data_IF_716557545661
#
_entry.id   IF_716557545661
#
_cell.length_a   1.000
_cell.length_b   1.000
_cell.length_c   1.000
_cell.angle_alpha   90.00
_cell.angle_beta   90.00
_cell.angle_gamma   90.00
#
_symmetry.space_group_name_H-M   'P 1'
#
loop_
_entity.id
_entity.type
_entity.pdbx_description
1 polymer ?
#
# COMPACT_ATOMS: atom_id res chain seq x y z
N UNK A 1 12.44 -12.57 -32.69
CA UNK A 1 11.63 -13.30 -31.43
C UNK A 1 12.33 -13.27 -30.26
N UNK A 2 13.74 -14.07 -30.03
CA UNK A 2 14.37 -14.52 -29.01
C UNK A 2 14.54 -12.82 -28.23
N UNK A 3 15.23 -11.91 -28.83
CA UNK A 3 15.44 -10.55 -28.19
C UNK A 3 14.29 -9.86 -27.44
N UNK A 4 13.22 -10.29 -28.11
CA UNK A 4 11.86 -9.68 -27.62
C UNK A 4 11.33 -10.25 -26.36
N UNK A 5 11.70 -11.60 -26.08
CA UNK A 5 11.52 -12.85 -25.40
C UNK A 5 12.56 -12.71 -24.27
N UNK A 6 13.71 -11.88 -24.09
CA UNK A 6 14.73 -11.29 -23.35
C UNK A 6 14.00 -10.50 -22.95
N UNK A 7 13.97 -9.30 -23.54
CA UNK A 7 13.60 -7.87 -22.76
C UNK A 7 12.17 -8.12 -22.12
N UNK A 8 11.20 -8.64 -22.51
CA UNK A 8 10.14 -9.09 -21.84
C UNK A 8 10.52 -9.86 -20.16
N UNK A 9 11.70 -10.98 -20.40
CA UNK A 9 11.47 -11.39 -18.80
C UNK A 9 12.37 -10.71 -18.48
N UNK A 10 13.14 -9.48 -18.43
CA UNK A 10 13.96 -8.60 -17.80
C UNK A 10 13.46 -7.66 -17.13
N UNK A 11 12.57 -7.18 -17.99
CA UNK A 11 11.47 -6.01 -17.84
C UNK A 11 10.42 -6.83 -16.28
N UNK A 12 9.82 -8.28 -16.46
CA UNK A 12 9.26 -8.91 -15.58
C UNK A 12 10.12 -8.58 -14.19
N UNK A 13 11.25 -9.58 -14.38
CA UNK A 13 12.46 -9.54 -13.71
C UNK A 13 12.82 -8.27 -12.13
N UNK A 14 12.78 -7.04 -13.48
CA UNK A 14 13.15 -5.94 -12.93
C UNK A 14 11.97 -5.55 -12.07
N UNK A 15 10.42 -5.59 -12.21
CA UNK A 15 9.22 -4.68 -11.66
C UNK A 15 9.00 -5.48 -10.28
N UNK A 16 9.30 -6.80 -10.67
CA UNK A 16 8.95 -7.62 -9.42
C UNK A 16 9.90 -7.68 -8.20
N UNK A 17 11.46 -7.13 -8.82
CA UNK A 17 12.19 -6.65 -7.90
C UNK A 17 11.51 -5.03 -7.07
N UNK A 18 11.05 -4.31 -7.80
CA UNK A 18 10.59 -2.82 -7.48
C UNK A 18 9.38 -3.04 -6.40
N UNK A 19 8.22 -4.11 -6.42
CA UNK A 19 7.03 -3.95 -6.02
C UNK A 19 7.78 -4.96 -4.86
N UNK A 20 8.24 -5.80 -5.05
CA UNK A 20 8.74 -6.55 -3.25
C UNK A 20 9.49 -5.67 -2.33
N UNK A 21 10.23 -4.58 -2.78
CA UNK A 21 11.31 -3.64 -2.36
C UNK A 21 10.41 -3.04 -2.20
N UNK A 22 9.16 -2.14 -2.58
CA UNK A 22 8.45 -0.85 -2.24
C UNK A 22 7.46 -1.60 -0.96
N UNK A 23 7.20 -2.97 -1.31
CA UNK A 23 6.12 -3.63 -0.31
C UNK A 23 6.80 -3.70 1.50
N UNK A 24 8.18 -4.01 1.19
CA UNK A 24 9.33 -4.52 2.19
C UNK A 24 8.87 -3.20 3.24
N UNK A 25 9.98 -2.26 2.22
CA UNK A 25 9.96 -0.78 2.38
C UNK A 25 8.35 0.19 3.32
N UNK A 26 7.41 -0.42 3.05
CA UNK A 26 6.33 0.20 3.06
C UNK A 26 5.96 -0.78 4.69
N UNK A 27 6.29 -2.05 4.99
CA UNK A 27 6.09 -2.87 6.21
C UNK A 27 6.76 -1.98 7.18
N UNK A 28 8.41 -2.01 7.06
CA UNK A 28 9.36 -1.27 7.72
C UNK A 28 8.98 0.20 8.54
N UNK A 29 8.58 1.16 7.33
CA UNK A 29 7.47 2.07 8.21
C UNK A 29 6.48 2.03 8.50
N UNK A 30 5.61 1.30 8.53
CA UNK A 30 4.51 0.55 9.55
C UNK A 30 4.94 0.24 10.69
N UNK A 31 6.12 -0.57 10.96
CA UNK A 31 6.85 -0.58 12.36
C UNK A 31 6.80 0.83 12.85
N UNK A 32 7.91 1.25 12.04
CA UNK A 32 8.36 2.45 12.46
C UNK A 32 7.33 3.34 13.31
N UNK A 33 6.17 4.00 11.99
CA UNK A 33 5.14 4.75 12.43
C UNK A 33 4.68 4.08 13.36
N UNK A 34 4.43 2.80 13.77
CA UNK A 34 3.82 2.31 14.74
C UNK A 34 4.11 2.16 16.29
N UNK A 35 5.91 2.46 16.32
CA UNK A 35 6.23 2.79 17.29
C UNK A 35 6.67 4.02 17.44
N UNK A 36 6.28 5.30 16.81
CA UNK A 36 6.30 6.41 16.96
C UNK A 36 4.41 6.69 17.74
N UNK A 37 3.52 6.52 16.76
CA UNK A 37 2.05 6.48 17.58
C UNK A 37 2.06 5.74 19.06
N UNK A 38 2.57 5.04 19.21
CA UNK A 38 3.00 4.43 20.94
C UNK A 38 3.49 5.04 21.80
N UNK A 39 4.37 5.94 21.31
CA UNK A 39 5.05 6.34 22.24
C UNK A 39 5.00 7.98 21.62
N UNK A 40 5.82 8.76 21.06
CA UNK A 40 6.21 10.04 20.41
C UNK A 40 4.89 10.97 20.66
N UNK A 41 4.03 10.17 19.53
CA UNK A 41 2.58 10.69 19.46
C UNK A 41 1.41 11.08 20.14
N UNK A 42 1.96 9.91 21.27
CA UNK A 42 0.62 9.67 22.35
C UNK A 42 0.74 11.09 23.58
N UNK A 43 1.68 11.83 23.80
CA UNK A 43 1.87 12.52 24.14
C UNK A 43 1.29 14.07 23.53
N UNK A 44 1.03 14.11 22.32
CA UNK A 44 0.59 15.16 21.09
C UNK A 44 -0.72 15.35 20.41
N UNK A 45 -0.55 14.41 20.05
CA UNK A 45 -2.70 13.77 20.03
C UNK A 45 -3.74 13.34 20.79
N UNK A 46 -4.35 13.94 20.83
CA UNK A 46 -5.67 13.31 21.02
C UNK A 46 -6.23 11.71 20.80
N UNK A 47 -6.89 10.86 21.94
CA UNK A 47 -6.73 9.76 22.22
C UNK A 47 -7.88 9.40 20.21
N UNK A 48 -8.61 9.93 19.84
CA UNK A 48 -9.24 9.73 18.92
C UNK A 48 -8.01 10.26 17.45
N UNK A 49 -7.56 11.03 17.69
CA UNK A 49 -6.64 11.03 16.66
C UNK A 49 -5.42 10.35 16.32
N UNK A 50 -4.92 9.92 17.62
CA UNK A 50 -4.28 8.65 17.41
C UNK A 50 -4.64 7.50 16.99
N UNK A 51 -6.16 6.94 17.37
CA UNK A 51 -6.72 5.68 16.92
C UNK A 51 -6.93 5.71 15.28
N UNK A 52 -7.31 7.12 15.10
CA UNK A 52 -6.91 7.22 13.15
C UNK A 52 -6.05 7.10 12.72
N UNK A 53 -4.93 8.10 13.68
CA UNK A 53 -3.24 7.29 13.27
C UNK A 53 -3.18 5.93 13.16
N UNK A 54 -3.19 4.80 14.41
CA UNK A 54 -3.02 3.70 13.85
C UNK A 54 -3.90 2.99 13.07
N UNK A 55 -5.25 3.26 12.71
CA UNK A 55 -5.79 2.67 11.45
C UNK A 55 -5.03 2.99 10.06
N UNK A 56 -4.20 3.90 9.67
CA UNK A 56 -3.38 4.47 8.46
C UNK A 56 -2.35 3.71 8.98
N UNK A 57 -1.35 3.10 9.99
CA UNK A 57 -0.51 2.62 10.37
C UNK A 57 -0.94 0.95 9.88
N UNK A 58 -1.51 0.51 10.49
CA UNK A 58 -2.36 -1.30 10.36
C UNK A 58 -2.71 -1.88 9.17
N UNK A 59 -3.27 -0.65 8.45
CA UNK A 59 -3.89 -0.70 6.46
C UNK A 59 -2.63 -0.84 5.94
N UNK A 60 -1.90 -0.22 6.32
CA UNK A 60 -0.47 0.08 5.23
C UNK A 60 0.40 -1.62 5.76
N UNK A 61 0.71 -1.93 6.67
CA UNK A 61 1.58 -3.44 6.95
C UNK A 61 0.41 -4.16 6.57
N UNK A 62 -0.70 -4.30 6.45
CA UNK A 62 -1.47 -5.51 6.16
C UNK A 62 -1.39 -5.11 4.74
N UNK A 63 -1.64 -4.24 3.84
CA UNK A 63 -1.46 -4.42 2.70
C UNK A 63 -0.35 -4.64 2.23
N UNK A 64 0.74 -4.23 2.72
CA UNK A 64 2.11 -3.92 2.71
C UNK A 64 2.56 -5.79 2.04
N UNK A 65 2.15 -6.14 3.37
CA UNK A 65 2.51 -7.72 3.66
C UNK A 65 1.28 -8.57 2.39
N UNK A 66 0.65 -8.44 1.78
CA UNK A 66 -0.45 -8.44 0.99
C UNK A 66 0.06 -8.20 -0.09
N UNK A 67 0.50 -7.63 -0.57
CA UNK A 67 0.93 -7.15 -1.98
C UNK A 67 2.57 -7.88 -2.44
N UNK A 68 3.86 -8.03 -0.71
CA UNK A 68 4.91 -8.73 -0.58
C UNK A 68 4.65 -10.20 -1.15
N UNK A 69 3.83 -11.30 -0.10
CA UNK A 69 3.60 -12.30 -0.34
C UNK A 69 3.21 -12.57 -1.95
N UNK A 70 2.28 -11.79 -2.61
CA UNK A 70 1.83 -11.58 -3.72
C UNK A 70 2.93 -11.68 -5.28
N UNK A 71 3.67 -10.31 -4.85
CA UNK A 71 5.00 -10.47 -5.15
C UNK A 71 5.79 -11.24 -5.52
N UNK A 72 6.41 -11.80 -4.07
CA UNK A 72 6.93 -13.35 -4.23
C UNK A 72 6.44 -14.56 -4.92
N UNK A 73 5.30 -14.32 -4.81
CA UNK A 73 4.94 -15.11 -6.05
C UNK A 73 4.28 -15.33 -7.14
N UNK A 74 4.49 -14.26 -7.96
CA UNK A 74 4.37 -14.02 -9.28
C UNK A 74 3.88 -15.12 -10.25
N UNK A 75 5.25 -15.91 -10.24
CA UNK A 75 5.07 -16.88 -10.90
C UNK A 75 4.39 -18.07 -10.75
N UNK A 76 3.19 -17.99 -9.86
CA UNK A 76 2.26 -19.13 -9.74
C UNK A 76 0.67 -18.80 -10.41
N UNK A 77 1.01 -17.79 -10.91
CA UNK A 77 -0.42 -16.93 -11.56
C UNK A 77 -0.10 -17.30 -12.87
N UNK A 78 -1.31 -17.94 -13.52
CA UNK A 78 -1.14 -18.05 -15.00
C UNK A 78 -2.19 -16.62 -15.84
N UNK A 79 -1.61 -15.70 -14.94
CA UNK A 79 -2.29 -14.00 -15.64
C UNK A 79 -1.20 -13.20 -14.75
N UNK A 80 -1.24 -12.28 -15.80
CA UNK A 80 -0.61 -10.86 -15.78
C UNK A 80 -0.91 -10.14 -14.38
N UNK A 81 0.05 -10.03 -13.22
CA UNK A 81 -0.54 -9.59 -11.84
C UNK A 81 -0.06 -8.35 -11.29
N UNK A 82 0.92 -8.01 -12.43
CA UNK A 82 1.69 -6.13 -12.04
C UNK A 82 0.74 -5.27 -11.70
N UNK A 83 -0.16 -4.71 -13.24
CA UNK A 83 -1.10 -4.17 -12.80
C UNK A 83 -1.94 -4.20 -11.44
N UNK A 84 -2.11 -5.11 -11.09
CA UNK A 84 -2.74 -5.36 -9.79
C UNK A 84 -1.73 -4.77 -8.63
N UNK A 85 -0.73 -5.61 -8.74
CA UNK A 85 0.36 -5.03 -7.03
C UNK A 85 0.44 -3.50 -7.13
N UNK A 86 0.96 -3.08 -8.37
CA UNK A 86 1.07 -1.43 -8.44
C UNK A 86 -0.25 -0.63 -8.00
N UNK A 87 -1.51 -1.21 -7.96
CA UNK A 87 -2.65 -0.45 -7.58
C UNK A 87 -3.01 -0.72 -6.67
N UNK A 88 -2.71 -1.79 -5.70
CA UNK A 88 -2.41 -2.03 -4.17
C UNK A 88 -1.80 -0.92 -3.73
N UNK A 89 -0.15 -1.03 -4.09
CA UNK A 89 0.55 -0.15 -3.28
C UNK A 89 -0.09 1.36 -3.79
N UNK A 90 0.06 1.81 -4.93
CA UNK A 90 -0.85 3.55 -4.78
C UNK A 90 -2.37 3.29 -3.98
N UNK A 91 -3.11 2.56 -4.05
CA UNK A 91 -4.16 2.27 -2.76
C UNK A 91 -3.58 2.67 -1.44
N UNK A 92 -3.02 1.78 -1.33
CA UNK A 92 -2.14 1.67 0.06
C UNK A 92 -1.68 3.15 0.71
N UNK A 93 -0.78 3.64 -0.55
CA UNK A 93 -0.43 4.82 -0.34
C UNK A 93 -1.18 5.68 -0.01
N UNK A 94 -2.07 6.22 -1.16
CA UNK A 94 -2.88 7.05 -0.46
C UNK A 94 -3.90 7.14 0.28
N UNK A 95 -3.95 5.88 0.64
CA UNK A 95 -4.82 5.68 1.91
C UNK A 95 -4.29 5.98 3.20
N UNK A 96 -3.14 5.27 3.59
CA UNK A 96 -2.38 5.44 4.63
C UNK A 96 -2.26 6.98 4.65
N UNK A 97 -1.11 7.33 3.88
CA UNK A 97 -0.59 8.50 3.77
C UNK A 97 -1.57 10.00 3.87
N UNK A 98 -2.65 9.57 3.52
CA UNK A 98 -3.67 10.80 3.83
C UNK A 98 -4.20 10.52 5.08
N UNK A 99 -4.16 9.71 5.47
CA UNK A 99 -4.09 9.85 6.91
C UNK A 99 -3.19 10.28 7.86
N UNK A 100 -2.10 10.28 7.47
CA UNK A 100 -0.62 10.63 8.55
C UNK A 100 -0.62 12.07 8.36
N UNK A 101 -1.18 12.88 7.09
CA UNK A 101 -1.32 13.87 6.62
C UNK A 101 -2.33 14.73 7.42
N UNK A 102 -3.72 14.06 7.16
CA UNK A 102 -4.80 14.72 8.28
C UNK A 102 -4.94 14.85 9.23
N UNK A 103 -4.18 13.42 10.41
CA UNK A 103 -3.82 13.49 11.31
C UNK A 103 -2.48 14.39 12.02
N UNK A 104 -1.35 14.44 11.11
CA UNK A 104 -0.04 15.14 11.97
C UNK A 104 -0.33 16.90 11.16
N UNK A 105 -0.94 16.98 10.66
CA UNK A 105 -0.73 18.05 9.92
C UNK A 105 -1.45 19.43 10.01
N UNK A 106 -2.20 19.29 10.99
CA UNK A 106 -2.85 20.42 11.90
C UNK A 106 -1.99 20.69 13.27
N UNK A 107 -1.22 19.69 13.64
CA UNK A 107 -0.21 20.00 14.89
C UNK A 107 0.99 21.19 14.28
N UNK A 108 1.69 20.32 13.16
CA UNK A 108 2.72 20.97 12.49
C UNK A 108 2.68 21.91 11.63
N UNK A 109 1.61 22.17 10.73
CA UNK A 109 1.84 23.49 9.85
C UNK A 109 -0.01 24.00 9.90
N UNK A 110 -0.72 24.33 11.12
CA UNK A 110 -1.80 24.59 11.08
C UNK A 110 -3.44 24.05 11.29
N UNK A 111 -3.89 24.52 11.93
CA UNK A 111 -5.29 23.64 11.71
C UNK A 111 -6.16 23.66 10.25
N UNK A 112 -5.75 23.88 9.28
CA UNK A 112 -6.25 23.82 7.65
C UNK A 112 -5.16 23.04 7.06
N UNK A 113 -4.35 22.63 7.33
CA UNK A 113 -3.05 21.76 6.75
C UNK A 113 -3.57 20.46 6.12
N UNK A 114 -3.80 20.40 4.83
CA UNK A 114 -3.39 19.05 4.45
C UNK A 114 -5.72 18.41 4.37
N UNK A 115 -6.42 19.81 4.50
CA UNK A 115 -7.61 19.23 4.71
C UNK A 115 -8.26 18.38 3.16
N UNK A 116 -7.41 18.79 2.28
CA UNK A 116 -7.87 18.21 0.48
C UNK A 116 -7.48 17.00 1.21
N UNK A 117 -6.98 16.54 2.02
CA UNK A 117 -6.50 14.96 1.75
C UNK A 117 -7.94 13.81 2.23
N UNK A 118 -8.63 14.83 2.98
CA UNK A 118 -9.91 14.07 2.79
C UNK A 118 -10.78 13.11 2.27
N UNK A 119 -10.75 13.51 0.90
CA UNK A 119 -11.20 13.01 -0.13
C UNK A 119 -10.14 12.02 -0.86
N UNK A 120 -8.79 12.24 -0.53
CA UNK A 120 -7.70 11.01 -1.18
C UNK A 120 -8.09 9.76 -0.28
N UNK A 121 -8.60 9.67 1.36
CA UNK A 121 -8.52 8.47 1.92
C UNK A 121 -9.55 7.58 1.71
N UNK A 122 -10.59 7.66 1.32
CA UNK A 122 -11.68 6.66 0.71
C UNK A 122 -11.29 6.66 -0.70
N UNK A 123 -10.73 7.83 -1.75
CA UNK A 123 -10.31 7.16 -2.85
C UNK A 123 -9.17 6.01 -2.52
N UNK A 124 -8.22 5.85 -2.07
CA UNK A 124 -7.22 5.21 -1.78
C UNK A 124 -7.79 3.44 -1.40
N UNK A 125 -8.70 3.82 -0.56
CA UNK A 125 -9.61 2.60 0.18
C UNK A 125 -9.98 1.75 -1.19
N UNK A 126 -10.79 2.57 -1.64
CA UNK A 126 -11.56 2.10 -2.68
C UNK A 126 -10.46 1.49 -4.00
N UNK A 127 -9.36 2.34 -4.33
CA UNK A 127 -8.67 1.12 -5.24
C UNK A 127 -8.07 0.09 -4.14
N UNK A 128 -7.48 -0.10 -3.44
CA UNK A 128 -6.70 -0.97 -2.81
C UNK A 128 -8.24 -2.22 -2.55
N UNK A 129 -9.72 -1.86 -2.33
CA UNK A 129 -10.84 -2.78 -2.61
C UNK A 129 -10.55 -3.13 -3.96
N UNK A 130 -11.10 -2.35 -4.95
CA UNK A 130 -11.30 -2.94 -6.04
C UNK A 130 -9.48 -3.79 -6.65
N UNK A 131 -8.38 -3.28 -6.55
CA UNK A 131 -7.60 -4.20 -6.71
C UNK A 131 -7.61 -5.51 -6.38
N UNK A 132 -7.79 -5.77 -4.90
CA UNK A 132 -8.09 -7.44 -4.28
C UNK A 132 -9.25 -8.19 -4.88
N UNK A 133 -10.58 -7.30 -4.99
CA UNK A 133 -11.87 -7.42 -6.06
C UNK A 133 -11.12 -8.23 -7.69
N UNK A 134 -10.18 -7.97 -8.18
CA UNK A 134 -9.72 -7.43 -9.69
C UNK A 134 -8.91 -9.40 -9.27
N UNK A 135 -7.98 -9.26 -8.54
CA UNK A 135 -7.72 -10.34 -8.18
C UNK A 135 -8.27 -11.49 -8.35
N UNK A 136 -8.71 -11.26 -7.22
CA UNK A 136 -10.05 -12.77 -6.42
C UNK A 136 -10.33 -13.21 -7.89
N UNK A 137 -11.08 -12.17 -8.22
CA UNK A 137 -12.17 -12.66 -9.83
C UNK A 137 -11.04 -13.48 -10.71
N UNK A 138 -9.39 -12.77 -11.28
CA UNK A 138 -8.75 -13.39 -11.90
C UNK A 138 -8.47 -14.58 -11.60
N UNK A 139 -8.22 -14.44 -10.48
CA UNK A 139 -7.78 -16.06 -9.86
C UNK A 139 -8.80 -17.34 -9.56
N UNK A 140 -9.85 -16.97 -9.89
CA UNK A 140 -11.28 -17.75 -10.16
C UNK A 140 -11.20 -18.12 -11.39
N UNK A 141 -11.45 -17.52 -12.23
CA UNK A 141 -11.00 -17.66 -13.33
C UNK A 141 -10.19 -18.12 -14.43
N UNK A 142 -9.08 -17.57 -14.24
CA UNK A 142 -7.41 -18.25 -14.69
C UNK A 142 -7.14 -19.55 -13.61
N UNK A 143 -7.39 -19.39 -12.82
CA UNK A 143 -6.57 -20.31 -11.57
C UNK A 143 -4.97 -19.91 -10.96
N UNK A 144 -4.24 -20.62 -10.60
CA UNK A 144 -3.18 -20.98 -10.59
C UNK A 144 -2.06 -21.21 -11.60
N UNK A 145 -0.94 -20.92 -11.84
CA UNK A 145 -0.50 -22.28 -13.08
C UNK A 145 0.44 -23.09 -12.42
#
# INVERSE_FOLDING_TARGET
QRYISYAVFCLKKKMEKQTTFLAGLMIMLSIVFGAFGAHALKTILEPTQLDTFDVGVRYQGFLAMGVLVLSLNTHRFAFQIKGILWAMLIGMFLFSFSIYGLVLGPHFLGANAFRFLGPVTPIGGAISIISWCVFLFRLLKYGQA
#
